data_IF_377126288171
#
_entry.id   IF_377126288171
#
_cell.length_a   1.000
_cell.length_b   1.000
_cell.length_c   1.000
_cell.angle_alpha   90.00
_cell.angle_beta   90.00
_cell.angle_gamma   90.00
#
_symmetry.space_group_name_H-M   'P 1'
#
loop_
_entity.id
_entity.type
_entity.pdbx_description
1 polymer ?
#
# COMPACT_ATOMS: atom_id res chain seq x y z
N UNK A 1 -16.02 3.26 5.55
CA UNK A 1 -15.19 2.90 5.83
C UNK A 1 -13.77 3.10 5.33
N UNK A 2 -12.54 2.83 6.14
CA UNK A 2 -11.05 3.36 5.23
C UNK A 2 -10.11 1.70 4.94
N UNK A 3 -9.83 1.99 3.84
CA UNK A 3 -8.75 0.97 3.35
C UNK A 3 -7.40 1.11 3.30
N UNK A 4 -6.67 0.13 4.05
CA UNK A 4 -5.33 0.34 3.97
C UNK A 4 -4.77 -0.94 3.20
N UNK A 5 -3.64 -0.72 2.10
CA UNK A 5 -2.87 -1.55 1.40
C UNK A 5 -1.62 -1.21 1.26
N UNK A 6 -1.12 -2.50 1.20
CA UNK A 6 0.49 -2.38 1.01
C UNK A 6 0.97 -2.14 -0.39
N UNK A 7 1.31 -0.79 -0.54
CA UNK A 7 2.91 -1.05 -1.98
C UNK A 7 2.62 -1.87 -2.73
N UNK A 8 3.63 -1.71 -3.78
CA UNK A 8 4.26 -3.21 -4.94
C UNK A 8 5.59 -2.73 -4.49
N UNK A 9 6.60 -3.63 -5.19
CA UNK A 9 8.19 -3.29 -5.08
C UNK A 9 8.42 -2.87 -6.99
N UNK A 10 7.29 -3.57 -7.65
CA UNK A 10 7.35 -3.38 -9.12
C UNK A 10 5.97 -2.55 -9.42
N UNK A 11 7.07 -1.36 -10.41
CA UNK A 11 6.12 -0.51 -10.96
C UNK A 11 6.25 0.23 -12.10
N UNK A 12 5.59 1.46 -12.83
CA UNK A 12 5.56 1.12 -14.37
C UNK A 12 6.10 3.18 -14.56
N UNK A 13 6.62 3.18 -15.42
CA UNK A 13 6.34 4.93 -16.24
C UNK A 13 5.63 4.56 -17.06
N UNK A 14 5.09 3.69 -17.23
CA UNK A 14 4.01 4.17 -18.15
C UNK A 14 2.84 3.39 -17.68
N UNK A 15 1.56 4.13 -17.86
CA UNK A 15 0.38 3.28 -17.62
C UNK A 15 -0.91 4.12 -19.10
N UNK A 16 -1.89 2.35 -19.06
CA UNK A 16 -2.78 3.06 -19.93
C UNK A 16 -4.11 3.18 -18.91
N UNK A 17 -4.30 3.11 -17.68
CA UNK A 17 -5.42 3.19 -17.05
C UNK A 17 -5.78 4.64 -16.88
N UNK A 18 -7.08 4.97 -17.43
CA UNK A 18 -7.57 6.76 -17.79
C UNK A 18 -8.09 6.89 -16.66
N UNK A 19 -7.30 7.68 -15.45
CA UNK A 19 -7.40 8.22 -14.22
C UNK A 19 -8.12 9.59 -14.82
N UNK A 20 -8.43 10.06 -14.07
CA UNK A 20 -9.43 11.30 -14.26
C UNK A 20 -8.92 12.79 -13.98
N UNK A 21 -7.71 12.86 -13.03
CA UNK A 21 -7.06 13.41 -12.64
C UNK A 21 -5.57 12.86 -12.25
N UNK A 22 -4.86 14.15 -11.52
CA UNK A 22 -3.70 13.76 -10.37
C UNK A 22 -3.90 14.34 -9.17
N UNK A 23 -3.48 14.44 -7.95
CA UNK A 23 -3.33 14.77 -7.40
C UNK A 23 -1.67 14.65 -6.41
N UNK A 24 -1.98 15.89 -5.78
CA UNK A 24 -0.64 15.99 -5.08
C UNK A 24 -0.22 14.82 -4.11
N UNK A 25 0.51 14.05 -3.76
CA UNK A 25 1.13 13.32 -2.16
C UNK A 25 1.52 14.25 -1.32
N UNK A 26 0.30 13.50 -0.06
CA UNK A 26 0.56 14.83 1.58
C UNK A 26 2.57 14.76 2.07
N UNK A 27 2.69 13.66 1.42
CA UNK A 27 4.67 14.50 2.17
C UNK A 27 5.29 14.12 1.02
N UNK A 28 4.69 14.73 -0.29
CA UNK A 28 5.31 14.85 -1.28
C UNK A 28 7.05 15.96 -1.18
N UNK A 29 6.87 16.57 -0.08
CA UNK A 29 8.38 17.42 0.30
C UNK A 29 9.70 16.43 0.84
N UNK A 30 8.85 15.83 1.77
CA UNK A 30 9.72 14.32 2.93
C UNK A 30 10.27 13.12 1.45
N UNK A 31 9.34 12.72 0.36
CA UNK A 31 10.32 12.11 -0.42
C UNK A 31 10.55 12.88 -0.79
N UNK A 32 10.57 14.41 -1.56
CA UNK A 32 12.07 14.96 -2.47
C UNK A 32 13.16 15.11 -1.83
N UNK A 33 12.75 15.17 -0.31
CA UNK A 33 14.31 15.06 0.22
C UNK A 33 15.16 13.86 0.97
N UNK A 34 14.36 12.93 0.76
CA UNK A 34 14.65 11.58 0.82
C UNK A 34 14.97 11.00 -0.47
N UNK A 35 14.42 11.28 -1.70
CA UNK A 35 14.96 11.03 -2.76
C UNK A 35 16.34 11.91 -3.81
N UNK A 36 16.58 13.07 -2.92
CA UNK A 36 18.30 13.35 -2.85
C UNK A 36 18.86 12.97 -1.89
N UNK A 37 18.63 12.72 -0.58
CA UNK A 37 19.32 12.13 -0.32
C UNK A 37 19.86 10.59 -0.73
N UNK A 38 19.23 9.98 -1.23
CA UNK A 38 19.04 8.96 -1.85
C UNK A 38 20.14 9.08 -3.49
N UNK A 39 19.81 9.94 -4.22
CA UNK A 39 20.53 10.31 -5.41
C UNK A 39 22.26 10.47 -5.21
N UNK A 40 22.85 10.98 -3.74
CA UNK A 40 24.14 11.17 -3.62
C UNK A 40 24.78 10.24 -3.27
N UNK A 41 24.17 9.34 -3.06
CA UNK A 41 24.82 7.80 -2.93
C UNK A 41 25.67 7.47 -4.03
N UNK A 42 26.64 6.62 -3.91
CA UNK A 42 27.58 5.89 -4.70
C UNK A 42 26.57 4.59 -5.06
N UNK A 43 26.46 4.06 -6.24
CA UNK A 43 26.04 2.84 -6.48
C UNK A 43 25.84 1.81 -5.81
N UNK A 44 27.29 1.37 -5.45
CA UNK A 44 27.53 -0.03 -4.21
C UNK A 44 27.03 0.15 -3.42
N UNK A 45 26.97 1.69 -2.63
CA UNK A 45 26.83 1.79 -1.41
C UNK A 45 24.84 1.93 -1.61
N UNK A 46 24.12 2.26 -2.73
CA UNK A 46 22.83 2.29 -2.59
C UNK A 46 22.46 0.78 -3.03
N UNK A 47 23.20 -0.10 -3.45
CA UNK A 47 22.82 -1.53 -3.78
C UNK A 47 22.76 -2.25 -2.49
N UNK A 48 23.34 -1.96 -1.49
CA UNK A 48 23.42 -2.45 0.06
C UNK A 48 21.95 -1.92 0.56
N UNK A 49 21.93 -0.63 0.34
CA UNK A 49 21.17 0.01 1.16
C UNK A 49 19.68 -0.71 1.14
N UNK A 50 19.83 -1.11 -0.60
CA UNK A 50 18.39 -1.52 -0.82
C UNK A 50 18.37 -3.03 -0.97
N UNK A 51 18.94 -3.56 -1.12
CA UNK A 51 19.31 -4.68 -1.31
C UNK A 51 19.20 -5.77 -2.48
N UNK A 52 19.75 -5.11 -3.69
CA UNK A 52 19.12 -5.23 -4.92
C UNK A 52 21.11 -5.40 -5.67
N UNK A 53 20.80 -6.07 -6.70
CA UNK A 53 21.83 -5.81 -7.84
C UNK A 53 22.55 -4.23 -8.06
N UNK A 54 23.90 -4.66 -8.29
CA UNK A 54 24.37 -3.06 -9.46
C UNK A 54 23.68 -2.14 -9.92
N UNK A 55 22.98 -3.34 -11.25
CA UNK A 55 22.18 -2.77 -11.93
C UNK A 55 20.79 -2.36 -11.74
N UNK A 56 20.10 -2.63 -10.61
CA UNK A 56 18.88 -2.02 -10.09
C UNK A 56 19.29 -0.74 -9.30
N UNK A 57 20.50 -0.83 -8.65
CA UNK A 57 20.99 -0.08 -7.77
C UNK A 57 21.35 1.63 -8.76
N UNK A 58 21.77 1.24 -10.35
CA UNK A 58 22.04 2.05 -11.01
C UNK A 58 21.02 2.80 -11.60
N UNK A 59 19.87 2.31 -12.03
CA UNK A 59 18.83 2.44 -12.19
C UNK A 59 18.30 3.55 -11.47
N UNK A 60 17.69 3.07 -9.87
CA UNK A 60 17.00 3.83 -9.09
C UNK A 60 17.84 5.16 -8.38
N UNK A 61 19.13 5.20 -8.90
CA UNK A 61 20.01 6.10 -8.86
C UNK A 61 19.69 7.77 -9.58
N UNK A 62 19.45 6.84 -11.24
CA UNK A 62 18.89 8.14 -12.13
C UNK A 62 17.70 8.17 -11.74
N UNK A 63 16.56 7.48 -11.27
CA UNK A 63 15.10 8.09 -10.87
C UNK A 63 15.52 8.80 -9.90
N UNK A 64 16.17 8.55 -8.59
CA UNK A 64 16.27 9.62 -7.83
C UNK A 64 16.36 11.11 -8.23
N UNK A 65 17.57 11.12 -9.31
CA UNK A 65 18.53 12.36 -9.75
C UNK A 65 17.04 13.05 -10.38
N UNK A 66 16.28 12.27 -11.41
CA UNK A 66 14.97 12.74 -11.61
C UNK A 66 14.13 13.16 -11.29
N UNK A 67 14.39 13.24 -9.46
CA UNK A 67 12.79 13.14 -8.85
C UNK A 67 11.91 14.80 -9.01
N UNK A 68 12.83 15.37 -9.05
CA UNK A 68 12.55 17.25 -9.30
C UNK A 68 12.49 17.38 -10.35
N UNK A 69 12.62 16.82 -11.40
CA UNK A 69 12.32 17.73 -12.57
C UNK A 69 10.77 17.36 -13.13
N UNK A 70 10.37 17.62 -14.27
CA UNK A 70 8.85 17.88 -14.58
C UNK A 70 7.85 16.73 -14.12
N UNK A 71 6.48 17.30 -13.51
CA UNK A 71 6.06 16.56 -13.32
C UNK A 71 5.01 15.48 -14.45
N UNK A 72 5.40 15.59 -15.28
CA UNK A 72 4.47 14.85 -16.72
C UNK A 72 5.15 13.30 -17.02
N UNK A 73 6.01 13.09 -15.86
CA UNK A 73 6.82 11.80 -15.84
C UNK A 73 6.04 10.91 -14.62
N UNK A 74 5.12 11.61 -13.76
CA UNK A 74 4.46 11.05 -12.49
C UNK A 74 3.12 10.39 -13.08
N UNK A 75 2.85 9.32 -12.43
CA UNK A 75 1.42 8.69 -12.71
C UNK A 75 1.12 8.27 -11.56
N UNK A 76 -0.30 8.77 -11.75
CA UNK A 76 -1.22 8.20 -10.30
C UNK A 76 -0.97 7.02 -9.35
N UNK A 77 -0.81 6.43 -8.03
CA UNK A 77 -0.56 5.66 -7.72
C UNK A 77 -1.05 3.92 -7.79
N UNK A 78 -2.39 4.48 -7.98
CA UNK A 78 -2.82 3.25 -8.67
C UNK A 78 -2.58 2.58 -9.84
N UNK A 79 -2.19 3.37 -10.83
CA UNK A 79 -1.70 2.77 -12.30
C UNK A 79 -0.20 2.79 -12.36
N UNK A 80 0.35 3.35 -11.32
CA UNK A 80 1.95 3.24 -10.91
C UNK A 80 2.45 2.13 -10.37
N UNK A 81 1.98 1.20 -9.33
CA UNK A 81 2.02 0.06 -8.99
C UNK A 81 1.27 -1.13 -9.45
N UNK A 82 2.79 -1.92 -10.35
CA UNK A 82 2.03 -3.11 -10.84
C UNK A 82 1.85 -4.51 -10.43
N UNK A 83 2.29 -4.51 -9.36
CA UNK A 83 2.10 -6.28 -8.62
C UNK A 83 0.77 -6.48 -8.83
N UNK A 84 0.96 -8.35 -8.03
CA UNK A 84 -0.18 -8.56 -8.21
C UNK A 84 -1.60 -8.03 -7.99
N UNK A 85 -1.29 -7.61 -6.08
CA UNK A 85 -2.59 -6.71 -5.92
C UNK A 85 -3.18 -5.82 -6.85
N UNK A 86 -2.56 -4.89 -7.10
CA UNK A 86 -2.79 -3.79 -7.93
C UNK A 86 -3.89 -4.29 -9.39
N UNK A 87 -3.00 -5.36 -10.01
CA UNK A 87 -3.45 -6.17 -11.20
C UNK A 87 -4.87 -6.41 -10.39
N UNK A 88 -5.18 -6.82 -9.56
CA UNK A 88 -6.60 -7.32 -9.10
C UNK A 88 -7.62 -6.36 -8.58
N UNK A 89 -6.99 -5.42 -8.46
CA UNK A 89 -7.88 -4.20 -8.23
C UNK A 89 -8.33 -3.81 -9.74
N UNK A 90 -7.86 -3.99 -10.86
CA UNK A 90 -8.39 -3.64 -12.11
C UNK A 90 -8.80 -2.07 -12.58
N UNK A 91 -7.67 -1.28 -12.02
CA UNK A 91 -8.30 0.14 -12.07
C UNK A 91 -8.94 0.32 -13.25
N UNK A 92 -8.31 -0.68 -14.39
CA UNK A 92 -8.46 0.36 -15.92
C UNK A 92 -10.17 -0.05 -16.20
N UNK A 93 -10.70 -0.92 -15.27
CA UNK A 93 -12.20 -0.72 -15.60
C UNK A 93 -12.65 -0.14 -14.39
N UNK A 94 -12.28 1.17 -13.90
CA UNK A 94 -13.23 2.29 -12.54
C UNK A 94 -13.09 3.13 -13.87
N UNK A 95 -14.92 3.97 -13.07
CA UNK A 95 -15.28 4.64 -13.81
C UNK A 95 -14.70 5.93 -12.71
N UNK A 96 -15.17 7.39 -13.20
CA UNK A 96 -14.10 8.65 -12.91
C UNK A 96 -15.10 8.55 -11.52
N UNK A 97 -16.24 8.25 -10.86
CA UNK A 97 -17.24 7.74 -9.53
C UNK A 97 -16.13 6.98 -8.67
N UNK A 98 -15.91 5.76 -9.31
CA UNK A 98 -14.88 4.99 -8.73
C UNK A 98 -13.64 5.19 -8.35
N UNK A 99 -12.40 5.99 -9.32
CA UNK A 99 -11.51 6.86 -8.99
C UNK A 99 -11.90 7.75 -7.54
N UNK A 100 -12.80 8.79 -7.69
CA UNK A 100 -13.43 9.54 -6.49
C UNK A 100 -13.61 8.54 -5.25
N UNK A 101 -14.02 8.01 -5.41
CA UNK A 101 -14.49 7.02 -4.25
C UNK A 101 -12.90 6.69 -3.48
N UNK A 102 -12.57 5.95 -4.52
CA UNK A 102 -11.12 4.74 -4.15
C UNK A 102 -10.58 6.57 -3.63
N UNK A 103 -10.22 7.66 -4.32
CA UNK A 103 -9.83 8.79 -3.45
C UNK A 103 -10.08 8.97 -2.15
N UNK A 104 -10.97 8.96 -1.83
CA UNK A 104 -11.55 9.05 -0.17
C UNK A 104 -11.30 8.30 0.78
N UNK A 105 -10.98 6.65 0.42
CA UNK A 105 -11.52 5.83 0.99
C UNK A 105 -10.13 4.72 1.26
N UNK A 106 -8.89 4.88 -0.12
CA UNK A 106 -8.16 3.83 0.01
C UNK A 106 -6.83 4.05 0.18
N UNK A 107 -5.92 3.93 1.14
CA UNK A 107 -4.59 4.11 1.74
C UNK A 107 -3.83 3.53 1.24
N UNK A 108 -2.70 3.96 0.48
CA UNK A 108 -2.07 3.12 -0.07
C UNK A 108 -0.43 3.44 0.62
N UNK A 109 0.22 2.11 1.05
CA UNK A 109 1.60 2.74 1.93
C UNK A 109 2.99 2.80 1.10
N UNK A 110 3.24 3.62 1.76
CA UNK A 110 5.00 3.84 0.53
C UNK A 110 6.02 4.36 1.52
N UNK A 111 7.52 3.80 1.15
CA UNK A 111 8.59 4.02 1.54
C UNK A 111 9.09 5.39 1.27
N UNK A 112 9.06 5.96 0.45
CA UNK A 112 9.23 6.71 -0.30
C UNK A 112 8.41 8.12 0.25
N UNK A 113 6.92 7.70 0.06
CA UNK A 113 5.81 8.94 -0.18
C UNK A 113 5.39 8.99 1.53
N UNK A 114 5.42 7.76 2.79
CA UNK A 114 4.78 7.34 3.23
C UNK A 114 3.11 6.49 3.28
N UNK A 115 2.05 7.53 2.71
CA UNK A 115 0.58 7.02 2.91
C UNK A 115 0.13 8.30 1.91
N UNK A 116 -0.31 6.75 0.54
CA UNK A 116 -0.67 8.18 -0.63
C UNK A 116 -2.38 7.42 -1.00
N UNK A 117 -2.88 8.61 -1.37
CA UNK A 117 -4.19 7.65 -2.47
C UNK A 117 -3.84 7.35 -3.83
N UNK A 118 -4.85 7.08 -3.60
CA UNK A 118 -4.98 6.11 -5.40
C UNK A 118 -4.50 7.22 -6.85
N UNK A 119 -5.18 8.38 -6.85
CA UNK A 119 -4.43 9.62 -7.50
C UNK A 119 -3.36 10.35 -7.08
N UNK A 120 -2.42 9.89 -6.24
CA UNK A 120 -1.38 10.90 -5.78
C UNK A 120 -0.38 10.24 -7.12
N UNK A 121 0.24 11.61 -7.49
CA UNK A 121 1.42 11.69 -8.69
C UNK A 121 2.57 11.14 -8.27
N UNK A 122 2.60 10.31 -8.34
CA UNK A 122 4.18 9.53 -7.71
C UNK A 122 5.35 9.02 -8.78
N UNK A 123 6.68 8.97 -8.84
CA UNK A 123 7.42 9.00 -9.83
C UNK A 123 8.13 7.25 -9.39
N UNK A 124 8.59 6.47 -10.02
CA UNK A 124 9.20 5.29 -9.49
C UNK A 124 10.37 5.47 -9.20
N UNK A 125 10.31 4.08 -7.81
CA UNK A 125 11.22 3.91 -6.77
C UNK A 125 11.63 3.02 -6.50
N UNK A 126 12.66 2.79 -5.75
CA UNK A 126 12.58 1.16 -5.01
C UNK A 126 12.97 1.68 -3.79
N UNK A 127 12.61 1.46 -2.81
CA UNK A 127 12.78 1.68 -1.04
C UNK A 127 12.41 0.65 -0.30
N UNK A 128 13.14 0.32 1.03
CA UNK A 128 12.74 -0.90 1.52
C UNK A 128 12.42 -0.38 2.69
N UNK A 129 11.55 -1.02 3.71
CA UNK A 129 11.65 -0.79 5.21
C UNK A 129 12.29 -0.59 5.76
N UNK A 130 13.45 -1.55 6.01
CA UNK A 130 14.47 -1.55 6.55
C UNK A 130 15.78 -1.16 6.45
N UNK A 131 15.50 0.12 5.35
CA UNK A 131 16.73 0.99 4.80
C UNK A 131 16.46 2.03 5.78
N UNK A 132 17.97 1.90 6.30
CA UNK A 132 18.80 3.42 6.80
C UNK A 132 19.64 4.21 5.97
N UNK A 133 19.24 5.58 5.89
CA UNK A 133 20.01 6.38 5.09
C UNK A 133 21.27 7.07 5.82
N UNK A 134 22.24 7.50 5.52
CA UNK A 134 23.72 7.82 6.07
C UNK A 134 22.94 8.95 6.79
N UNK A 135 23.62 9.55 7.60
CA UNK A 135 23.45 10.02 8.68
C UNK A 135 22.10 10.16 9.78
N UNK A 136 21.94 9.15 10.15
CA UNK A 136 20.43 8.92 10.99
C UNK A 136 20.38 7.65 11.76
N UNK A 137 21.45 7.16 12.33
CA UNK A 137 22.17 6.62 12.84
C UNK A 137 21.29 4.95 12.59
N UNK A 138 20.31 4.59 13.55
CA UNK A 138 19.74 3.31 13.16
C UNK A 138 18.25 3.66 12.89
N UNK A 139 17.73 5.01 12.31
CA UNK A 139 16.47 5.20 12.04
C UNK A 139 16.16 4.44 10.36
N UNK A 140 15.84 3.61 10.89
CA UNK A 140 14.72 2.27 9.68
C UNK A 140 13.99 3.36 8.99
N UNK A 141 13.49 3.35 7.52
CA UNK A 141 12.44 3.96 7.21
C UNK A 141 11.07 3.64 7.92
N UNK A 142 10.92 2.41 8.57
CA UNK A 142 9.97 2.24 8.87
C UNK A 142 9.52 2.61 10.41
N UNK A 143 10.38 3.30 11.28
CA UNK A 143 10.96 4.07 12.54
C UNK A 143 10.63 5.87 11.74
N UNK A 144 11.05 6.05 10.74
CA UNK A 144 10.84 7.09 10.16
C UNK A 144 9.26 8.03 9.81
N UNK A 145 8.90 6.92 9.18
CA UNK A 145 7.28 7.33 9.09
C UNK A 145 6.26 6.67 10.35
N UNK A 146 7.09 6.19 10.95
CA UNK A 146 5.67 5.83 12.42
C UNK A 146 5.34 6.77 12.87
N UNK A 147 6.30 7.57 13.47
CA UNK A 147 5.58 8.86 14.11
C UNK A 147 5.15 9.89 12.92
N UNK A 148 4.64 9.85 11.40
CA UNK A 148 4.44 11.05 11.25
C UNK A 148 3.02 10.03 10.33
N UNK A 149 2.89 9.05 10.56
CA UNK A 149 1.64 8.73 9.56
C UNK A 149 0.40 8.11 10.75
N UNK A 150 0.77 7.45 11.78
CA UNK A 150 0.01 7.23 12.66
C UNK A 150 -1.41 7.91 12.88
N UNK A 151 -0.93 9.44 13.10
CA UNK A 151 -1.79 10.45 13.33
C UNK A 151 -2.67 10.57 12.35
N UNK A 152 -1.92 10.95 10.73
CA UNK A 152 -2.54 11.03 9.48
C UNK A 152 -3.67 9.58 9.34
N UNK A 153 -3.25 8.19 9.45
CA UNK A 153 -4.01 7.54 9.44
C UNK A 153 -5.40 7.62 10.13
N UNK A 154 -4.87 7.53 11.15
CA UNK A 154 -6.19 7.61 12.64
C UNK A 154 -6.82 8.94 12.05
N UNK A 155 -5.97 10.18 11.69
CA UNK A 155 -7.19 11.37 11.51
C UNK A 155 -8.21 10.70 10.44
N UNK A 156 -7.47 10.29 9.60
CA UNK A 156 -8.83 9.60 7.82
C UNK A 156 -9.74 8.82 8.42
N UNK A 157 -9.20 8.04 9.76
CA UNK A 157 -10.34 6.44 9.79
C UNK A 157 -11.45 8.00 10.71
N UNK A 158 -10.91 8.49 11.39
CA UNK A 158 -12.04 9.28 12.07
C UNK A 158 -12.95 10.55 11.19
N UNK A 159 -12.05 11.00 10.46
CA UNK A 159 -13.12 11.73 9.43
C UNK A 159 -14.36 11.01 8.15
N UNK A 160 -14.14 9.86 8.50
CA UNK A 160 -14.87 8.69 8.29
C UNK A 160 -15.87 8.16 8.98
N UNK A 161 -15.86 6.83 9.23
CA UNK A 161 -16.70 6.28 10.01
C UNK A 161 -16.38 5.65 11.62
N UNK A 162 -14.83 5.59 11.69
CA UNK A 162 -13.55 4.57 12.67
C UNK A 162 -13.66 3.23 12.08
N UNK A 163 -13.61 2.87 11.08
CA UNK A 163 -13.70 1.52 10.73
C UNK A 163 -12.28 1.80 9.62
N UNK A 164 -11.64 0.36 9.64
CA UNK A 164 -10.28 0.64 9.29
C UNK A 164 -10.90 -1.27 8.47
N UNK A 165 -10.50 -1.35 7.24
CA UNK A 165 -10.28 -2.54 6.49
C UNK A 165 -8.69 -2.90 6.10
N UNK A 166 -7.76 -3.72 6.95
CA UNK A 166 -6.52 -3.63 6.97
C UNK A 166 -6.37 -4.99 5.98
N UNK A 167 -5.76 -4.41 4.52
CA UNK A 167 -5.81 -5.31 3.47
C UNK A 167 -3.84 -5.72 3.40
N UNK A 168 -3.64 -4.41 3.92
CA UNK A 168 -2.24 -4.89 4.33
C UNK A 168 -1.25 -5.50 4.49
N UNK A 169 0.16 -5.98 4.21
CA UNK A 169 1.33 -7.06 4.84
C UNK A 169 0.97 -6.94 6.28
N UNK A 170 1.93 -7.88 7.24
CA UNK A 170 1.86 -7.26 8.41
C UNK A 170 3.53 -6.37 8.51
N UNK A 171 4.54 -6.56 7.71
CA UNK A 171 5.37 -5.73 7.48
C UNK A 171 4.64 -4.48 7.42
N UNK A 172 3.71 -3.81 6.89
CA UNK A 172 3.52 -2.77 6.54
C UNK A 172 2.60 -1.55 7.56
N UNK A 173 2.09 -2.59 8.73
CA UNK A 173 1.84 -1.96 10.38
C UNK A 173 2.92 -1.47 10.82
N UNK A 174 4.56 -1.62 10.88
CA UNK A 174 5.83 -1.47 11.24
C UNK A 174 5.61 0.48 11.14
N UNK A 175 4.97 0.45 9.94
CA UNK A 175 4.62 2.26 9.14
C UNK A 175 3.97 3.03 10.34
N UNK A 176 3.57 2.55 11.45
CA UNK A 176 2.53 2.94 12.69
C UNK A 176 2.50 2.46 13.68
N UNK A 177 2.24 3.05 14.72
CA UNK A 177 2.09 2.60 15.79
C UNK A 177 0.75 1.69 16.04
N UNK A 178 0.74 0.71 15.41
CA UNK A 178 -0.29 -0.55 15.06
C UNK A 178 -1.57 -0.70 16.59
N UNK A 179 -0.79 -0.60 17.55
CA UNK A 179 -0.95 -0.88 19.12
C UNK A 179 -1.96 0.12 19.52
N UNK A 180 -1.50 1.76 18.64
CA UNK A 180 -2.43 3.00 19.17
C UNK A 180 -3.63 2.74 17.80
N UNK A 181 -3.44 2.41 16.79
CA UNK A 181 -4.53 2.22 15.91
C UNK A 181 -5.54 1.32 16.49
N UNK A 182 -5.09 0.26 16.73
CA UNK A 182 -6.25 -0.82 17.13
C UNK A 182 -6.87 -0.54 18.45
N UNK A 183 -6.45 0.35 19.57
CA UNK A 183 -6.89 1.31 20.39
C UNK A 183 -8.14 1.96 19.99
N UNK A 184 -7.72 3.12 19.00
CA UNK A 184 -8.25 4.45 18.41
C UNK A 184 -9.15 4.12 17.42
N UNK A 185 -8.80 3.05 16.23
CA UNK A 185 -10.06 2.80 15.58
C UNK A 185 -10.88 1.44 15.35
N UNK A 186 -11.58 0.50 14.84
CA UNK A 186 -12.30 -0.98 14.70
C UNK A 186 -11.44 -1.31 13.77
N UNK A 187 -10.28 -2.29 13.83
CA UNK A 187 -9.58 -2.61 12.74
C UNK A 187 -10.06 -3.89 12.39
N UNK A 188 -10.52 -3.83 10.95
CA UNK A 188 -10.56 -5.55 10.45
C UNK A 188 -9.73 -6.17 9.55
N UNK A 189 -9.00 -7.30 9.92
CA UNK A 189 -7.99 -7.87 9.06
C UNK A 189 -8.71 -8.90 8.90
N UNK A 190 -8.68 -9.38 7.40
CA UNK A 190 -8.82 -10.19 6.62
C UNK A 190 -7.71 -11.05 6.04
N UNK A 191 -7.81 -12.46 6.34
CA UNK A 191 -7.13 -13.13 6.38
C UNK A 191 -7.13 -14.29 5.09
N UNK A 192 -6.14 -14.43 4.59
CA UNK A 192 -6.02 -15.44 3.41
C UNK A 192 -5.91 -16.62 3.54
N UNK A 193 -6.44 -18.68 4.11
CA UNK A 193 -5.68 -19.03 4.15
C UNK A 193 -5.86 -20.31 3.13
N UNK A 194 -5.03 -21.56 2.79
CA UNK A 194 -5.38 -22.25 1.74
C UNK A 194 -5.39 -23.69 2.68
N UNK A 195 -6.56 -24.61 2.30
CA UNK A 195 -6.68 -25.64 3.16
C UNK A 195 -5.98 -27.04 2.80
N UNK A 196 -5.58 -27.41 3.24
CA UNK A 196 -4.24 -28.61 2.96
C UNK A 196 -4.10 -29.70 3.91
N UNK A 197 -5.53 -30.47 3.67
CA UNK A 197 -5.94 -31.80 4.86
C UNK A 197 -6.18 -30.74 6.03
N UNK A 198 -5.74 -31.34 7.12
CA UNK A 198 -5.53 -30.42 8.91
C UNK A 198 -5.20 -28.83 8.82
N UNK A 199 -3.98 -28.88 7.92
CA UNK A 199 -3.21 -27.80 8.20
C UNK A 199 -4.10 -26.15 7.44
N UNK A 200 -3.45 -25.20 8.04
CA UNK A 200 -4.04 -24.01 7.38
C UNK A 200 -2.37 -23.64 6.72
N UNK A 201 -2.68 -22.67 5.58
CA UNK A 201 -1.59 -22.59 4.75
C UNK A 201 -1.69 -21.04 4.57
N UNK A 202 -0.40 -19.89 4.63
CA UNK A 202 -0.71 -19.30 3.99
C UNK A 202 0.11 -18.44 2.42
N UNK A 203 -0.37 -18.67 1.77
CA UNK A 203 0.18 -18.61 -0.03
C UNK A 203 0.37 -17.73 -0.28
N UNK A 204 1.22 -16.99 -0.27
CA UNK A 204 1.31 -15.30 -0.82
C UNK A 204 0.82 -15.03 -1.83
N UNK A 205 1.37 -15.82 -3.24
CA UNK A 205 0.58 -15.06 -4.23
C UNK A 205 -1.00 -15.39 -4.02
N UNK A 206 -1.58 -16.23 -3.30
CA UNK A 206 -2.97 -15.78 -3.17
C UNK A 206 -3.88 -14.61 -2.12
N UNK A 207 -2.93 -15.03 -1.23
CA UNK A 207 -3.42 -14.07 -0.31
C UNK A 207 -3.26 -12.49 -1.07
N UNK A 208 -1.98 -11.96 -2.11
CA UNK A 208 -2.10 -10.83 -2.63
C UNK A 208 -3.36 -10.90 -3.82
N UNK A 209 -3.64 -11.91 -4.21
CA UNK A 209 -4.97 -11.72 -4.89
C UNK A 209 -6.19 -11.78 -4.50
N UNK A 210 -6.52 -11.99 -3.26
CA UNK A 210 -7.60 -11.95 -2.70
C UNK A 210 -7.84 -10.72 -1.87
N UNK A 211 -6.57 -10.02 -1.57
CA UNK A 211 -6.12 -9.11 -0.70
C UNK A 211 -6.83 -7.50 -2.07
N UNK A 212 -6.23 -7.66 -3.57
CA UNK A 212 -7.00 -6.95 -4.65
C UNK A 212 -8.39 -6.90 -4.63
N UNK A 213 -8.94 -8.03 -4.80
CA UNK A 213 -10.13 -8.67 -5.49
C UNK A 213 -11.07 -7.92 -4.50
N UNK A 214 -10.84 -8.08 -3.08
CA UNK A 214 -11.53 -7.28 -1.91
C UNK A 214 -11.30 -6.00 -2.21
N UNK A 215 -10.25 -5.25 -2.28
CA UNK A 215 -10.45 -3.90 -2.33
C UNK A 215 -11.10 -3.74 -3.60
N UNK A 216 -11.01 -4.02 -4.49
CA UNK A 216 -11.89 -3.81 -6.08
C UNK A 216 -12.98 -4.39 -5.61
N UNK A 217 -13.61 -5.14 -4.96
CA UNK A 217 -15.26 -5.43 -4.98
C UNK A 217 -15.46 -4.27 -3.62
N UNK A 218 -14.90 -3.69 -2.56
CA UNK A 218 -15.49 -2.39 -1.70
C UNK A 218 -15.47 -1.51 -2.57
N UNK A 219 -14.59 -1.15 -3.60
CA UNK A 219 -14.35 0.03 -4.21
C UNK A 219 -15.69 0.20 -5.36
N UNK A 220 -15.62 -1.07 -6.23
CA UNK A 220 -16.93 -0.61 -6.85
C UNK A 220 -18.25 -0.96 -6.25
N UNK A 221 -18.14 -1.56 -5.51
CA UNK A 221 -19.66 -1.14 -4.59
C UNK A 221 -20.09 -0.81 -3.85
N UNK A 222 -19.17 0.38 -3.41
CA UNK A 222 -19.17 1.25 -2.64
C UNK A 222 -19.76 0.93 -1.07
N UNK A 223 -18.94 -0.24 -0.57
CA UNK A 223 -18.95 -1.47 0.90
C UNK A 223 -19.02 0.12 1.54
N UNK A 224 -20.01 -0.05 2.52
CA UNK A 224 -20.04 1.15 3.67
C UNK A 224 -20.54 0.32 5.13
N UNK A 225 -21.19 -0.87 5.11
CA UNK A 225 -20.83 -1.48 6.47
C UNK A 225 -20.41 -2.87 5.99
N UNK A 226 -19.47 -2.71 6.79
CA UNK A 226 -17.96 -3.88 7.00
C UNK A 226 -18.75 -5.82 6.97
N UNK A 227 -20.24 -6.11 7.72
CA UNK A 227 -20.61 -6.85 7.83
C UNK A 227 -20.60 -7.53 6.58
N UNK A 228 -21.06 -6.53 4.84
CA UNK A 228 -21.27 -7.19 3.89
C UNK A 228 -19.91 -7.89 3.67
N UNK A 229 -18.51 -7.28 3.84
CA UNK A 229 -16.78 -8.16 3.59
C UNK A 229 -17.26 -9.40 4.12
N UNK A 230 -18.42 -10.38 5.19
CA UNK A 230 -18.60 -11.47 5.53
C UNK A 230 -18.88 -12.59 4.34
N UNK A 231 -19.84 -12.11 3.14
CA UNK A 231 -20.10 -12.90 2.50
C UNK A 231 -19.17 -12.36 1.23
N UNK A 232 -18.05 -12.08 1.08
CA UNK A 232 -16.96 -12.07 0.15
C UNK A 232 -16.92 -13.20 -0.23
N UNK A 233 -16.49 -13.67 -1.74
CA UNK A 233 -16.05 -15.27 -2.51
C UNK A 233 -15.29 -14.07 -3.58
N UNK A 234 -14.02 -15.32 -3.88
CA UNK A 234 -13.38 -15.21 -4.49
C UNK A 234 -12.29 -16.41 -4.82
N UNK A 235 -12.29 -17.44 -6.13
CA UNK A 235 -11.95 -18.25 -6.48
C UNK A 235 -11.89 -19.50 -5.90
N UNK A 236 -13.23 -19.84 -4.86
CA UNK A 236 -13.18 -20.81 -3.70
C UNK A 236 -13.42 -20.32 -2.90
N UNK A 237 -12.65 -19.08 -2.11
CA UNK A 237 -12.25 -18.42 -0.62
C UNK A 237 -13.87 -18.08 -0.49
N UNK A 238 -13.89 -17.95 0.68
CA UNK A 238 -14.75 -17.59 1.69
C UNK A 238 -14.66 -17.90 3.16
N UNK A 239 -15.38 -17.04 3.82
CA UNK A 239 -15.29 -16.60 4.89
C UNK A 239 -15.52 -17.99 6.11
N UNK A 240 -14.86 -18.44 6.82
CA UNK A 240 -14.95 -19.76 7.88
C UNK A 240 -15.25 -19.47 9.38
N UNK A 241 -16.25 -18.97 9.75
CA UNK A 241 -16.93 -18.22 10.95
C UNK A 241 -16.44 -19.49 11.99
N UNK A 242 -15.70 -20.36 11.90
CA UNK A 242 -15.05 -21.39 13.49
C UNK A 242 -13.78 -20.55 12.94
N UNK A 243 -12.73 -20.36 12.17
CA UNK A 243 -11.52 -19.63 12.52
C UNK A 243 -11.58 -18.18 12.67
N UNK A 244 -12.70 -17.24 12.40
CA UNK A 244 -13.15 -16.21 12.56
C UNK A 244 -13.22 -15.61 13.76
N UNK A 245 -12.47 -14.56 14.53
CA UNK A 245 -13.03 -14.28 15.74
C UNK A 245 -12.72 -12.78 16.06
N UNK A 246 -13.85 -11.94 16.70
CA UNK A 246 -13.84 -10.50 16.43
C UNK A 246 -14.00 -10.29 14.99
N UNK A 247 -12.88 -9.30 14.73
CA UNK A 247 -12.58 -8.55 13.74
C UNK A 247 -11.60 -9.07 13.16
N UNK A 248 -10.92 -10.12 13.55
CA UNK A 248 -9.96 -10.92 12.33
C UNK A 248 -10.92 -12.14 11.98
N UNK A 249 -11.10 -12.08 10.66
CA UNK A 249 -11.69 -12.67 9.80
C UNK A 249 -10.71 -13.65 9.04
N UNK A 250 -11.09 -14.73 8.80
CA UNK A 250 -10.48 -15.93 8.30
C UNK A 250 -11.69 -16.17 6.89
N UNK A 251 -10.88 -16.21 5.85
CA UNK A 251 -11.04 -16.64 4.47
C UNK A 251 -10.41 -17.72 4.40
N UNK A 252 -11.30 -19.26 3.53
CA UNK A 252 -10.33 -20.23 3.47
C UNK A 252 -10.69 -20.86 2.01
N UNK A 253 -9.62 -20.66 1.51
CA UNK A 253 -9.58 -22.47 0.14
C UNK A 253 -9.55 -23.90 0.57
#
# INVERSE_FOLDING_TARGET
>A
MQILLSCAKTMSERSSVPTPRTTRPAYRNEAARLAAELATLPTDELARLLGVNRRIAAENRLRYGRFHGDDDAALPAIAAYTGIVFKRIDAASFTDADFEYAQRHLNITSFLYGLLRPLDAIRTYRLEGDAVLPGRGDETMFSYWQSRLTDDLLGRIHADDGILVNLASGEMKRLFDWKRVCRKARVITPEFRVREGDRLKTVVVYTKMCRGEMTRHILKNRIADPATLRSFEWEGFRLDPALSKGDDWVFTL
#
